data_IF_873262979785
#
_entry.id   IF_873262979785
#
_cell.length_a   1.000
_cell.length_b   1.000
_cell.length_c   1.000
_cell.angle_alpha   90.00
_cell.angle_beta   90.00
_cell.angle_gamma   90.00
#
_symmetry.space_group_name_H-M   'P 1'
#
loop_
_entity.id
_entity.type
_entity.pdbx_description
1 polymer ?
#
# COMPACT_ATOMS: atom_id res chain seq x y z
N UNK A 1 7.79 1.64 16.19
CA UNK A 1 8.50 1.48 14.97
C UNK A 1 8.75 1.34 13.45
N UNK A 2 8.80 1.11 12.68
CA UNK A 2 9.01 1.06 11.03
C UNK A 2 9.74 0.33 10.64
N UNK A 3 9.36 -0.84 9.51
CA UNK A 3 9.88 -1.26 8.47
C UNK A 3 10.97 -0.82 7.53
N UNK A 4 12.11 -0.87 7.42
CA UNK A 4 12.76 -0.27 6.20
C UNK A 4 12.40 -0.29 5.01
N UNK A 5 11.76 -1.12 4.53
CA UNK A 5 11.23 -1.27 3.03
C UNK A 5 10.10 -2.37 3.18
N UNK A 6 8.81 -2.23 2.47
CA UNK A 6 7.99 -3.35 2.11
C UNK A 6 8.11 -3.49 0.63
N UNK A 7 7.82 -5.00 0.38
CA UNK A 7 7.50 -4.97 -1.31
C UNK A 7 6.52 -4.63 -1.79
N UNK A 8 6.40 -4.00 -2.61
CA UNK A 8 5.06 -3.44 -3.61
C UNK A 8 5.04 -3.41 -5.35
N UNK A 9 6.74 -4.46 -5.62
CA UNK A 9 5.65 -4.98 -6.58
C UNK A 9 4.84 -5.94 -7.17
N UNK A 10 4.28 -6.25 -8.66
CA UNK A 10 2.89 -6.52 -8.46
C UNK A 10 1.67 -6.83 -7.88
N UNK A 11 1.69 -5.69 -7.22
CA UNK A 11 0.66 -5.34 -6.19
C UNK A 11 -0.79 -5.72 -7.04
N UNK A 12 -2.03 -5.50 -5.87
CA UNK A 12 -3.41 -5.22 -6.31
C UNK A 12 -3.52 -4.06 -6.90
N UNK A 13 -3.00 -2.87 -6.87
CA UNK A 13 -3.34 -1.52 -7.60
C UNK A 13 -1.79 -0.89 -7.69
N UNK A 14 -2.06 0.21 -8.59
CA UNK A 14 -1.06 1.31 -8.55
C UNK A 14 -1.60 2.37 -7.92
N UNK A 15 -0.86 3.45 -7.11
CA UNK A 15 -1.09 4.46 -6.42
C UNK A 15 -0.43 5.39 -6.76
N UNK A 16 -1.45 6.85 -6.79
CA UNK A 16 -1.08 8.08 -7.02
C UNK A 16 -1.51 9.18 -6.21
N UNK A 17 -0.86 9.72 -5.53
CA UNK A 17 -1.35 10.77 -5.25
C UNK A 17 -0.57 11.29 -3.91
N UNK A 18 -0.80 12.18 -3.13
CA UNK A 18 -0.63 12.89 -1.91
C UNK A 18 -1.47 13.48 -0.80
N UNK A 19 -1.17 12.83 -0.28
CA UNK A 19 -2.61 13.57 1.25
C UNK A 19 -1.42 13.99 2.60
N UNK A 20 -1.89 14.67 3.32
CA UNK A 20 -1.40 15.30 4.55
C UNK A 20 -2.26 14.58 5.47
N UNK A 21 -1.80 14.11 7.28
CA UNK A 21 -2.39 13.71 8.25
C UNK A 21 -1.43 14.29 9.49
N UNK A 22 -2.47 15.02 10.18
CA UNK A 22 -2.07 15.35 11.11
C UNK A 22 -1.46 14.80 12.32
N UNK A 23 -1.45 13.40 12.20
CA UNK A 23 -0.20 12.28 13.37
C UNK A 23 1.13 12.15 12.48
N UNK A 24 0.57 11.64 10.98
CA UNK A 24 1.38 10.86 10.22
C UNK A 24 2.31 11.32 9.02
N UNK A 25 1.67 12.80 8.88
CA UNK A 25 2.63 13.83 8.05
C UNK A 25 2.13 13.76 6.76
N UNK A 26 3.14 13.71 5.88
CA UNK A 26 2.90 14.11 4.55
C UNK A 26 3.06 12.56 3.89
N UNK A 27 2.11 11.65 3.18
CA UNK A 27 2.14 10.92 2.50
C UNK A 27 2.23 11.18 0.92
N UNK A 28 3.27 10.29 0.53
CA UNK A 28 2.99 10.58 -0.88
C UNK A 28 2.70 9.14 -1.78
N UNK A 29 2.42 8.54 -2.74
CA UNK A 29 2.63 7.39 -3.52
C UNK A 29 2.77 8.12 -4.86
N UNK A 30 3.76 7.15 -5.46
CA UNK A 30 4.15 7.22 -7.11
C UNK A 30 4.09 6.07 -7.39
N UNK A 31 3.43 5.98 -8.87
CA UNK A 31 3.71 4.26 -9.56
C UNK A 31 4.39 3.90 -10.64
N UNK A 32 5.29 3.00 -10.87
CA UNK A 32 6.31 2.77 -11.92
C UNK A 32 5.69 1.70 -12.39
N UNK A 33 5.76 1.69 -14.21
CA UNK A 33 5.13 0.42 -14.93
C UNK A 33 5.71 0.67 -16.44
N UNK A 34 6.26 -0.80 -16.78
CA UNK A 34 6.29 -1.17 -17.87
C UNK A 34 5.11 -1.71 -18.71
N UNK A 35 5.40 -1.08 -19.96
CA UNK A 35 4.07 -1.44 -20.86
C UNK A 35 4.85 -2.20 -22.19
N UNK A 36 3.58 -3.64 -22.33
CA UNK A 36 4.04 -4.18 -23.66
C UNK A 36 2.47 -4.19 -24.85
N UNK A 37 3.10 -4.70 -25.88
CA UNK A 37 1.54 -5.37 -26.73
C UNK A 37 1.46 -6.97 -27.14
N UNK A 38 0.05 -7.52 -26.90
CA UNK A 38 -0.14 -8.52 -27.41
C UNK A 38 0.52 -8.83 -28.58
N UNK A 39 0.76 -7.78 -29.56
CA UNK A 39 1.14 -8.08 -31.47
C UNK A 39 1.33 -6.42 -31.52
N UNK A 40 3.07 -6.83 -31.83
CA UNK A 40 3.74 -5.77 -32.60
C UNK A 40 3.51 -5.57 -34.24
N UNK A 41 2.16 -5.17 -34.87
CA UNK A 41 1.49 -5.07 -36.22
C UNK A 41 0.58 -3.73 -36.06
N UNK A 42 0.79 -3.34 -37.40
CA UNK A 42 -0.48 -2.34 -37.46
C UNK A 42 -0.14 -1.89 -39.29
N UNK A 43 -1.66 -1.74 -39.85
CA UNK A 43 -1.14 -1.82 -41.11
C UNK A 43 -0.15 -0.84 -41.37
N UNK A 44 0.39 -1.13 -42.97
CA UNK A 44 0.92 -0.23 -43.51
C UNK A 44 0.49 1.06 -44.08
N UNK A 45 -1.19 1.16 -44.22
CA UNK A 45 -1.96 2.07 -44.37
C UNK A 45 -2.64 2.63 -43.45
N UNK A 46 -2.06 2.30 -42.13
CA UNK A 46 -2.62 3.00 -40.86
C UNK A 46 -2.40 4.69 -40.77
N UNK A 47 -2.81 4.94 -40.33
CA UNK A 47 -2.91 6.41 -39.94
C UNK A 47 -3.25 6.69 -38.47
N UNK A 48 -2.22 7.25 -37.96
CA UNK A 48 -2.91 7.52 -36.23
C UNK A 48 -3.04 8.95 -36.36
N UNK A 49 -4.27 8.73 -35.26
CA UNK A 49 -5.20 9.77 -35.10
C UNK A 49 -4.89 11.03 -34.02
N UNK A 50 -4.82 9.87 -32.93
CA UNK A 50 -4.52 9.76 -31.30
C UNK A 50 -3.94 9.00 -30.55
N UNK A 51 -3.53 9.57 -29.40
CA UNK A 51 -2.89 8.71 -28.29
C UNK A 51 -3.28 9.15 -27.13
N UNK A 52 -3.13 8.19 -26.04
CA UNK A 52 -3.68 8.52 -24.80
C UNK A 52 -3.65 7.28 -23.47
N UNK A 53 -3.35 7.66 -22.37
CA UNK A 53 -3.29 7.12 -21.35
C UNK A 53 -4.88 6.74 -20.84
N UNK A 54 -5.29 5.49 -20.37
CA UNK A 54 -6.51 4.90 -19.34
C UNK A 54 -6.05 4.46 -18.37
N UNK A 55 -6.04 5.19 -17.23
CA UNK A 55 -6.27 4.60 -16.31
C UNK A 55 -7.62 4.06 -15.66
N UNK A 56 -7.70 2.65 -15.32
CA UNK A 56 -9.04 2.18 -14.85
C UNK A 56 -9.58 2.90 -13.16
N UNK A 57 -10.10 3.48 -12.57
CA UNK A 57 -10.12 3.21 -11.44
C UNK A 57 -11.07 2.17 -10.54
N UNK A 58 -10.04 1.43 -9.75
CA UNK A 58 -10.62 0.01 -8.63
C UNK A 58 -11.45 0.36 -7.98
N UNK A 59 -11.58 1.85 -7.67
CA UNK A 59 -12.65 2.14 -6.30
C UNK A 59 -12.04 2.44 -5.29
N UNK A 60 -10.29 2.20 -4.82
CA UNK A 60 -9.71 2.59 -3.64
C UNK A 60 -9.37 4.01 -3.90
N UNK A 61 -9.57 5.07 -2.73
CA UNK A 61 -9.18 5.88 -2.28
C UNK A 61 -8.85 6.28 -1.46
N UNK A 62 -7.85 7.31 -0.34
CA UNK A 62 -7.70 7.65 0.35
C UNK A 62 -7.44 8.94 0.69
N UNK A 63 -8.39 9.63 1.62
CA UNK A 63 -8.54 11.01 2.16
C UNK A 63 -9.62 12.00 1.33
N UNK A 64 -9.29 13.31 0.58
CA UNK A 64 -10.36 14.11 0.10
C UNK A 64 -10.29 14.24 -1.18
N UNK A 65 -10.99 13.88 -2.00
CA UNK A 65 -11.11 13.53 -3.31
C UNK A 65 -11.52 14.33 -4.03
N UNK A 66 -12.17 15.85 -2.96
CA UNK A 66 -12.22 17.43 -3.65
C UNK A 66 -11.50 18.05 -4.08
N UNK A 67 -10.54 17.68 -3.67
CA UNK A 67 -9.28 18.61 -3.80
C UNK A 67 -8.93 18.44 -5.49
N UNK A 68 -8.11 19.43 -6.03
CA UNK A 68 -7.94 19.82 -7.18
C UNK A 68 -6.30 18.70 -7.37
N UNK A 69 -6.60 17.29 -7.99
CA UNK A 69 -4.91 16.37 -8.31
C UNK A 69 -4.41 16.84 -9.18
N UNK A 70 -3.03 16.25 -9.46
CA UNK A 70 -2.48 16.40 -10.85
C UNK A 70 -1.35 14.75 -10.86
N UNK A 71 -1.84 14.59 -12.20
CA UNK A 71 -0.76 13.63 -12.40
C UNK A 71 -0.33 14.11 -13.28
N UNK A 72 1.30 13.58 -13.37
CA UNK A 72 2.02 13.84 -14.21
C UNK A 72 3.30 12.60 -14.75
N UNK A 73 2.91 12.67 -15.82
CA UNK A 73 3.45 10.91 -16.47
C UNK A 73 4.85 10.86 -17.73
N UNK A 74 5.95 10.57 -17.01
CA UNK A 74 6.80 10.49 -17.33
C UNK A 74 7.02 9.47 -17.69
N UNK A 75 8.37 9.48 -18.69
CA UNK A 75 9.20 8.16 -19.48
C UNK A 75 10.65 7.85 -18.28
N UNK A 76 10.45 6.29 -17.70
CA UNK A 76 11.67 5.87 -17.27
C UNK A 76 12.89 5.92 -18.09
N UNK A 77 13.93 6.65 -17.96
CA UNK A 77 15.38 6.55 -18.52
C UNK A 77 15.80 5.71 -18.12
N UNK A 78 16.07 4.56 -17.13
CA UNK A 78 16.85 3.64 -16.69
C UNK A 78 16.08 2.44 -16.67
N UNK A 79 16.70 1.39 -16.71
CA UNK A 79 16.17 -0.09 -17.00
C UNK A 79 15.54 -0.58 -15.61
N UNK A 80 13.80 -0.94 -16.31
CA UNK A 80 12.76 -1.69 -15.71
C UNK A 80 13.52 -2.57 -14.82
N UNK A 81 14.34 -2.55 -13.88
CA UNK A 81 15.20 -3.77 -13.30
C UNK A 81 15.59 -3.53 -11.86
N UNK A 82 16.13 -4.65 -10.87
CA UNK A 82 15.98 -4.08 -9.22
C UNK A 82 17.11 -5.55 -9.04
N UNK A 83 18.11 -5.26 -8.63
CA UNK A 83 19.19 -6.32 -8.25
C UNK A 83 18.91 -7.36 -7.02
N UNK A 84 17.54 -6.57 -6.19
CA UNK A 84 16.75 -7.34 -5.31
C UNK A 84 15.42 -8.20 -5.95
N UNK A 85 14.53 -9.39 -4.89
CA UNK A 85 14.31 -9.91 -4.96
C UNK A 85 12.54 -9.20 -5.54
N UNK A 86 12.71 -8.19 -5.23
CA UNK A 86 11.33 -7.32 -5.25
C UNK A 86 11.48 -5.31 -5.76
N UNK A 87 10.58 -4.93 -5.86
CA UNK A 87 10.66 -3.49 -6.19
C UNK A 87 9.65 -3.86 -4.38
N UNK A 88 10.53 -2.30 -3.74
CA UNK A 88 9.83 -1.64 -2.66
C UNK A 88 9.61 -0.17 -2.23
N UNK A 89 8.74 0.07 -1.51
CA UNK A 89 8.11 1.24 -1.20
C UNK A 89 9.14 2.39 -1.19
N UNK A 90 10.63 2.08 -1.08
CA UNK A 90 11.30 2.77 -0.83
C UNK A 90 12.13 2.94 -2.34
N UNK A 91 11.98 1.64 -3.54
CA UNK A 91 12.59 1.92 -4.30
C UNK A 91 12.25 2.87 -5.64
N UNK A 92 13.22 3.22 -6.80
CA UNK A 92 12.90 4.62 -7.32
C UNK A 92 13.67 4.24 -8.56
N UNK A 93 12.91 4.81 -9.99
CA UNK A 93 13.79 4.53 -11.11
C UNK A 93 13.79 5.57 -11.35
N UNK A 94 15.06 5.62 -12.20
CA UNK A 94 15.27 7.12 -12.72
C UNK A 94 13.92 7.44 -13.90
N UNK A 95 13.95 8.54 -14.19
CA UNK A 95 13.22 9.02 -15.13
C UNK A 95 12.96 10.68 -15.96
N UNK A 96 12.58 10.96 -16.81
CA UNK A 96 13.02 12.24 -18.18
C UNK A 96 12.37 13.48 -16.77
N UNK A 97 12.69 14.41 -16.48
CA UNK A 97 12.63 15.60 -15.57
C UNK A 97 11.43 16.33 -16.20
N UNK A 98 11.16 16.80 -17.49
CA UNK A 98 10.10 16.88 -18.47
C UNK A 98 8.91 16.12 -18.45
N UNK A 99 8.05 16.08 -17.78
CA UNK A 99 6.52 15.18 -18.28
C UNK A 99 6.25 15.26 -19.44
N UNK A 100 6.14 14.11 -20.05
CA UNK A 100 5.56 13.62 -21.09
C UNK A 100 4.10 14.35 -21.15
N UNK A 101 3.40 14.09 -20.23
CA UNK A 101 1.60 14.54 -20.19
C UNK A 101 2.13 15.01 -18.59
N UNK A 102 0.63 15.91 -18.25
CA UNK A 102 0.18 16.26 -17.38
C UNK A 102 -1.16 16.64 -17.38
N UNK A 103 -1.91 15.82 -16.06
CA UNK A 103 -3.61 16.65 -16.31
C UNK A 103 -3.66 16.73 -14.51
N UNK A 104 -4.28 17.93 -15.35
CA UNK A 104 -5.01 18.71 -13.64
C UNK A 104 -7.19 17.72 -13.96
N UNK A 105 -7.08 17.04 -12.39
CA UNK A 105 -8.33 16.90 -12.53
C UNK A 105 -9.19 16.46 -11.06
N UNK A 106 -10.15 16.29 -10.81
CA UNK A 106 -10.69 15.70 -9.42
C UNK A 106 -10.92 14.70 -9.55
N UNK A 107 -10.30 13.75 -8.63
CA UNK A 107 -10.52 12.30 -8.26
C UNK A 107 -12.02 11.62 -8.17
N UNK A 108 -12.44 11.08 -9.37
CA UNK A 108 -13.60 10.15 -9.00
C UNK A 108 -13.72 8.56 -8.84
N UNK A 109 -13.25 8.28 -8.13
CA UNK A 109 -12.79 6.84 -7.66
C UNK A 109 -14.03 5.64 -8.08
N UNK A 110 -14.86 6.07 -8.30
CA UNK A 110 -16.48 5.26 -8.50
C UNK A 110 -16.67 5.21 -9.86
N UNK A 111 -15.95 5.97 -11.01
CA UNK A 111 -16.34 6.34 -12.11
C UNK A 111 -15.16 5.04 -12.74
N UNK A 112 -15.47 5.04 -13.72
CA UNK A 112 -14.91 3.84 -14.63
C UNK A 112 -13.30 3.85 -15.03
N UNK A 113 -12.73 5.29 -16.11
CA UNK A 113 -11.60 5.13 -15.72
C UNK A 113 -11.16 6.67 -15.96
N UNK A 114 -9.99 7.33 -15.84
CA UNK A 114 -9.23 8.41 -15.82
C UNK A 114 -8.54 8.43 -17.16
N UNK A 115 -9.23 9.48 -18.40
CA UNK A 115 -8.41 9.52 -19.97
C UNK A 115 -7.24 11.12 -19.87
N UNK A 116 -6.02 10.60 -20.12
CA UNK A 116 -5.18 11.69 -20.14
C UNK A 116 -4.49 11.28 -21.91
N UNK A 117 -4.63 12.61 -22.83
CA UNK A 117 -4.21 12.85 -24.02
C UNK A 117 -2.70 13.00 -23.79
N UNK A 118 -1.75 12.13 -24.47
CA UNK A 118 -0.56 12.25 -24.88
C UNK A 118 0.06 12.86 -26.32
N UNK A 119 1.06 13.54 -25.86
CA UNK A 119 1.31 14.09 -27.25
C UNK A 119 1.42 12.95 -28.09
N UNK A 120 1.07 13.95 -29.52
CA UNK A 120 0.47 12.94 -30.85
C UNK A 120 2.18 13.03 -31.20
N UNK A 121 3.24 14.64 -31.86
CA UNK A 121 4.47 14.10 -32.61
C UNK A 121 4.98 13.68 -32.08
N UNK A 122 5.82 13.80 -30.93
CA UNK A 122 6.91 13.78 -30.18
C UNK A 122 6.75 12.23 -29.58
N UNK A 123 5.80 11.26 -29.40
CA UNK A 123 5.50 10.50 -28.92
C UNK A 123 4.90 9.57 -29.74
N UNK A 124 3.51 9.54 -29.64
CA UNK A 124 2.41 8.87 -30.34
C UNK A 124 2.80 8.46 -31.55
N UNK A 125 3.23 9.41 -32.87
CA UNK A 125 3.96 9.39 -34.12
C UNK A 125 4.96 8.53 -34.14
N UNK A 126 5.97 8.62 -33.28
CA UNK A 126 7.26 7.93 -33.15
C UNK A 126 6.72 6.71 -32.95
N UNK A 127 6.13 5.90 -31.63
CA UNK A 127 5.97 4.82 -31.24
C UNK A 127 5.31 4.12 -32.20
N UNK A 128 4.26 4.82 -33.24
CA UNK A 128 3.61 3.93 -34.08
C UNK A 128 3.90 3.85 -35.20
N UNK A 129 4.87 4.63 -35.73
CA UNK A 129 5.22 4.29 -37.18
C UNK A 129 6.64 3.51 -36.91
N UNK A 130 7.30 3.21 -35.65
CA UNK A 130 8.04 2.39 -35.64
C UNK A 130 7.73 1.18 -35.27
N UNK A 131 6.62 0.95 -34.81
CA UNK A 131 5.85 -0.40 -34.98
C UNK A 131 5.33 -0.67 -36.26
N UNK A 132 4.87 0.59 -37.08
CA UNK A 132 4.54 0.08 -38.50
C UNK A 132 5.56 -0.30 -39.70
N UNK A 133 6.81 0.41 -39.25
CA UNK A 133 7.94 0.19 -39.93
C UNK A 133 8.63 -1.28 -39.69
N UNK A 134 8.35 -1.48 -38.82
CA UNK A 134 8.88 -3.25 -38.39
C UNK A 134 10.03 -2.89 -37.66
N UNK A 135 10.39 -1.76 -36.75
CA UNK A 135 10.94 -1.09 -35.99
C UNK A 135 10.96 -1.90 -34.77
N UNK A 136 10.15 -1.85 -34.13
CA UNK A 136 9.56 -2.31 -33.09
C UNK A 136 8.56 -3.27 -33.38
N UNK A 137 9.10 -4.63 -32.67
CA UNK A 137 8.08 -6.20 -33.17
C UNK A 137 8.11 -7.38 -32.05
N UNK A 138 8.96 -6.73 -31.17
CA UNK A 138 8.85 -8.03 -30.12
C UNK A 138 9.07 -6.63 -28.58
N UNK A 139 8.87 -7.27 -27.41
CA UNK A 139 8.87 -6.49 -26.22
C UNK A 139 10.58 -5.71 -25.92
N UNK A 140 11.53 -6.37 -26.42
CA UNK A 140 12.97 -6.18 -26.13
C UNK A 140 12.76 -5.15 -27.20
N UNK A 141 12.30 -4.79 -28.40
CA UNK A 141 12.57 -3.39 -29.12
C UNK A 141 11.73 -2.82 -28.97
N UNK A 142 10.34 -2.79 -28.39
CA UNK A 142 9.79 -1.66 -27.43
C UNK A 142 10.60 -1.25 -26.45
N UNK A 143 11.16 -2.22 -25.72
CA UNK A 143 11.68 -1.83 -24.29
C UNK A 143 12.66 -0.57 -24.69
N UNK A 144 13.67 -1.06 -25.16
CA UNK A 144 14.86 -0.45 -26.48
C UNK A 144 13.88 1.04 -26.36
N UNK A 145 12.62 1.49 -27.13
CA UNK A 145 12.26 2.67 -27.10
C UNK A 145 12.05 3.37 -26.18
N UNK A 146 10.76 2.67 -25.01
CA UNK A 146 10.24 2.92 -24.24
C UNK A 146 10.62 1.79 -23.04
N UNK A 147 10.99 1.96 -21.70
CA UNK A 147 11.61 1.20 -21.11
C UNK A 147 10.61 1.23 -19.26
N UNK A 148 9.76 2.17 -20.19
CA UNK A 148 8.55 2.45 -19.17
C UNK A 148 8.14 3.84 -18.50
N UNK A 149 6.74 4.10 -18.14
CA UNK A 149 6.56 5.41 -17.42
C UNK A 149 6.14 5.19 -16.47
N UNK A 150 6.16 6.69 -15.45
CA UNK A 150 6.12 6.62 -14.14
C UNK A 150 4.91 7.72 -13.90
N UNK A 151 3.99 7.50 -13.02
CA UNK A 151 2.70 8.22 -12.01
C UNK A 151 3.43 8.77 -11.04
N UNK A 152 3.50 10.66 -11.40
CA UNK A 152 4.13 11.18 -10.15
C UNK A 152 3.18 11.86 -9.58
N UNK A 153 2.75 12.11 -8.97
CA UNK A 153 1.84 13.49 -8.32
C UNK A 153 2.78 14.87 -8.20
N UNK A 154 1.62 15.98 -8.82
CA UNK A 154 2.29 16.96 -8.48
C UNK A 154 2.88 17.19 -6.33
N UNK A 155 3.97 17.80 -6.97
CA UNK A 155 4.76 18.29 -5.01
C UNK A 155 3.87 19.46 -4.72
N UNK A 156 2.94 19.99 -5.21
CA UNK A 156 2.35 20.97 -4.21
C UNK A 156 0.87 20.25 -3.70
N UNK A 157 0.14 19.52 -4.35
CA UNK A 157 -0.90 19.08 -4.40
C UNK A 157 -0.90 18.24 -3.09
N UNK A 158 -1.91 18.60 -1.96
CA UNK A 158 -2.27 17.47 -1.05
C UNK A 158 -4.38 17.14 -1.04
N UNK A 159 -4.32 16.45 -1.20
CA UNK A 159 -5.92 15.36 -1.22
C UNK A 159 -5.64 13.82 -1.01
N UNK A 160 -5.57 13.37 -1.87
CA UNK A 160 -6.14 12.17 -1.78
C UNK A 160 -4.71 11.50 -2.71
N UNK A 161 -4.52 9.92 -2.25
CA UNK A 161 -4.04 9.46 -3.01
C UNK A 161 -5.10 8.39 -3.44
N UNK A 162 -4.80 7.61 -5.05
CA UNK A 162 -5.98 7.27 -5.66
C UNK A 162 -5.75 5.78 -6.08
N UNK A 163 -6.33 4.28 -5.83
CA UNK A 163 -5.61 3.40 -6.69
C UNK A 163 -6.36 3.05 -8.11
N UNK A 164 -5.33 2.56 -8.99
CA UNK A 164 -5.93 2.48 -10.20
C UNK A 164 -5.12 1.20 -10.03
N UNK A 165 -6.48 0.19 -11.63
CA UNK A 165 -5.84 -1.53 -11.50
C UNK A 165 -4.66 -1.39 -12.50
N UNK A 166 -4.05 -2.07 -12.51
CA UNK A 166 -2.61 -3.25 -12.81
C UNK A 166 -3.48 -3.65 -14.08
N UNK A 167 -4.43 -4.73 -13.76
CA UNK A 167 -4.71 -6.17 -14.06
C UNK A 167 -4.64 -5.73 -15.71
N UNK A 168 -4.29 -6.19 -15.95
CA UNK A 168 -4.75 -6.72 -18.06
C UNK A 168 -4.73 -5.31 -18.88
N UNK A 169 -5.47 -5.64 -19.36
CA UNK A 169 -6.46 -4.21 -20.39
C UNK A 169 -6.78 -3.27 -19.44
N UNK A 170 -7.01 -2.91 -18.11
CA UNK A 170 -7.47 -2.11 -17.59
C UNK A 170 -6.45 -0.30 -17.54
N UNK A 171 -5.77 -1.07 -17.40
CA UNK A 171 -4.68 0.31 -17.76
C UNK A 171 -3.93 0.52 -18.61
N UNK A 172 -3.80 1.01 -19.66
CA UNK A 172 -3.26 0.70 -21.26
C UNK A 172 -3.02 2.21 -21.89
N UNK A 173 -2.22 2.14 -22.81
CA UNK A 173 -2.00 3.78 -23.59
C UNK A 173 -2.56 2.89 -25.01
N UNK A 174 -3.25 3.63 -25.45
CA UNK A 174 -4.39 3.63 -26.54
C UNK A 174 -3.92 4.37 -27.84
N UNK A 175 -3.43 4.06 -28.64
CA UNK A 175 -3.42 4.75 -30.07
C UNK A 175 -4.94 4.13 -30.86
N UNK A 176 -5.23 5.03 -31.09
CA UNK A 176 -6.63 5.32 -32.17
C UNK A 176 -6.33 5.38 -33.72
N UNK A 177 -6.29 4.98 -35.04
CA UNK A 177 -6.00 4.94 -36.22
C UNK A 177 -6.94 4.18 -37.28
N UNK A 178 -6.64 5.03 -38.30
CA UNK A 178 -7.49 4.40 -39.46
C UNK A 178 -7.15 4.04 -40.64
N UNK A 179 -7.92 3.31 -41.05
CA UNK A 179 -7.17 2.68 -42.66
C UNK A 179 -7.97 3.36 -43.69
N UNK A 180 -7.57 4.10 -44.36
CA UNK A 180 -8.13 4.85 -45.45
C UNK A 180 -8.67 4.11 -46.31
N UNK A 181 -8.74 3.23 -46.88
CA UNK A 181 -9.34 2.20 -48.10
C UNK A 181 -10.48 1.18 -47.56
N UNK A 182 -10.18 1.52 -45.82
CA UNK A 182 -11.70 0.16 -45.53
C UNK A 182 -12.77 1.26 -45.58
N UNK A 183 -13.43 0.10 -46.31
CA UNK A 183 -15.42 0.50 -46.35
C UNK A 183 -16.31 1.48 -45.54
N UNK A 184 -15.83 0.95 -44.02
CA UNK A 184 -16.28 1.66 -43.21
C UNK A 184 -15.18 1.93 -41.64
N UNK A 185 -14.85 3.73 -41.92
CA UNK A 185 -13.95 4.17 -41.37
C UNK A 185 -14.35 3.73 -39.76
N UNK A 186 -14.66 2.95 -39.58
CA UNK A 186 -14.26 2.30 -38.06
C UNK A 186 -12.99 2.95 -37.18
N UNK A 187 -13.29 3.27 -36.01
CA UNK A 187 -12.20 3.65 -35.56
C UNK A 187 -11.53 2.52 -34.92
N UNK A 188 -10.06 2.28 -35.48
CA UNK A 188 -9.09 1.11 -34.67
C UNK A 188 -8.49 1.51 -33.46
N UNK A 189 -8.42 0.41 -32.67
CA UNK A 189 -6.82 1.42 -31.58
C UNK A 189 -5.78 -0.63 -31.83
N UNK A 190 -4.88 0.23 -31.05
CA UNK A 190 -3.69 -0.80 -30.75
C UNK A 190 -3.38 -0.31 -29.35
N UNK A 191 -3.25 -0.90 -28.60
CA UNK A 191 -2.87 -0.96 -26.69
C UNK A 191 -1.59 -1.40 -26.31
N UNK A 192 -0.95 -0.42 -25.73
CA UNK A 192 0.17 -1.42 -25.11
C UNK A 192 -0.19 -1.46 -23.50
N UNK A 193 -0.92 -2.22 -22.70
CA UNK A 193 -0.74 -2.48 -21.61
C UNK A 193 0.23 -2.82 -20.53
N UNK A 194 -0.11 -3.17 -19.02
CA UNK A 194 1.15 -3.46 -18.31
C UNK A 194 1.78 -4.31 -18.24
N UNK A 195 2.76 -5.11 -18.15
CA UNK A 195 3.33 -6.57 -19.02
C UNK A 195 3.12 -7.26 -18.29
N UNK A 196 2.78 -8.86 -18.44
CA UNK A 196 2.12 -9.81 -17.24
C UNK A 196 3.64 -10.39 -17.00
N UNK A 197 4.92 -10.16 -17.24
CA UNK A 197 6.13 -10.74 -17.18
C UNK A 197 7.38 -10.06 -16.37
N UNK A 198 7.78 -10.94 -15.04
CA UNK A 198 8.37 -10.31 -14.35
C UNK A 198 7.96 -9.14 -13.61
N UNK A 199 8.60 -8.46 -12.76
CA UNK A 199 8.39 -7.50 -11.94
C UNK A 199 8.16 -5.72 -12.74
N UNK A 200 6.52 -6.15 -13.34
CA UNK A 200 6.52 -5.01 -14.02
C UNK A 200 5.90 -3.37 -13.50
N UNK A 201 5.99 -3.79 -12.76
CA UNK A 201 4.80 -2.60 -11.69
C UNK A 201 5.29 -2.59 -10.09
N UNK A 202 5.14 -1.56 -9.83
CA UNK A 202 5.66 -1.03 -8.19
C UNK A 202 4.81 0.26 -8.10
N UNK A 203 4.95 0.08 -6.59
CA UNK A 203 4.76 1.27 -5.80
C UNK A 203 5.78 2.23 -4.74
N UNK A 204 6.13 2.99 -5.09
CA UNK A 204 6.76 4.25 -4.52
C UNK A 204 5.96 4.94 -2.75
N UNK A 205 5.88 4.67 -2.51
CA UNK A 205 5.18 5.11 -0.86
C UNK A 205 5.57 5.61 0.31
N UNK A 206 6.15 7.40 -0.21
CA UNK A 206 7.30 7.44 1.16
C UNK A 206 6.35 8.60 2.08
N UNK A 207 6.73 8.76 3.71
CA UNK A 207 5.96 9.68 4.14
C UNK A 207 7.27 11.00 5.17
N UNK A 208 7.00 11.83 5.15
CA UNK A 208 7.78 12.90 5.63
C UNK A 208 6.93 13.04 6.70
N UNK A 209 7.63 12.57 8.00
CA UNK A 209 6.87 12.92 9.55
C UNK A 209 7.93 13.69 9.98
N UNK A 210 8.47 14.80 9.24
CA UNK A 210 9.60 15.36 10.39
C UNK A 210 8.91 16.72 11.44
N UNK A 211 7.34 16.68 11.03
CA UNK A 211 6.61 17.24 12.18
C UNK A 211 5.96 16.63 13.40
N UNK A 212 6.36 15.63 13.84
CA UNK A 212 5.86 14.42 14.23
C UNK A 212 6.67 14.14 15.57
N UNK A 213 6.19 13.31 16.49
CA UNK A 213 7.25 12.21 17.10
C UNK A 213 7.33 11.14 16.93
N UNK A 214 7.43 10.97 15.56
CA UNK A 214 7.62 9.72 14.89
C UNK A 214 9.16 9.76 14.11
N UNK A 215 9.61 11.03 14.09
CA UNK A 215 10.93 11.72 13.30
C UNK A 215 11.71 10.98 14.06
N UNK A 216 11.88 10.82 15.20
CA UNK A 216 12.47 9.69 16.76
C UNK A 216 13.03 8.33 15.91
N UNK A 217 11.88 7.78 15.20
CA UNK A 217 12.43 6.43 14.18
C UNK A 217 13.18 6.64 13.35
N UNK A 218 14.66 5.97 13.23
CA UNK A 218 15.25 6.49 11.92
C UNK A 218 15.61 5.07 11.16
N UNK A 219 15.80 4.09 11.97
CA UNK A 219 15.85 2.65 11.45
C UNK A 219 15.10 1.57 12.07
N UNK A 220 14.96 0.16 11.81
CA UNK A 220 14.29 -0.48 11.71
C UNK A 220 14.41 -1.11 13.73
N UNK A 221 15.59 -1.03 13.68
CA UNK A 221 15.59 -1.25 15.12
C UNK A 221 14.75 -0.38 16.50
N UNK A 222 14.79 0.72 15.83
CA UNK A 222 14.21 1.48 16.57
C UNK A 222 12.94 1.58 16.77
N UNK A 223 12.64 1.87 17.90
CA UNK A 223 10.82 1.45 18.74
C UNK A 223 11.01 2.70 19.47
N UNK A 224 9.55 3.33 19.23
CA UNK A 224 9.40 4.70 20.15
C UNK A 224 8.41 4.24 21.25
N UNK A 225 8.09 4.60 22.54
CA UNK A 225 7.20 4.03 23.43
C UNK A 225 6.10 5.07 23.07
N UNK A 226 4.69 4.60 23.56
CA UNK A 226 3.22 5.11 22.95
C UNK A 226 3.21 5.99 24.00
N UNK A 227 4.12 6.46 25.17
CA UNK A 227 4.00 7.66 26.31
C UNK A 227 4.72 8.43 25.14
N UNK A 228 5.45 7.96 24.22
CA UNK A 228 6.43 9.60 23.93
C UNK A 228 5.40 10.10 22.36
N UNK A 229 4.24 9.23 22.66
CA UNK A 229 3.46 9.31 20.91
C UNK A 229 2.07 9.73 21.49
N UNK A 230 1.57 10.58 22.91
CA UNK A 230 0.64 10.58 23.31
C UNK A 230 -0.61 9.63 23.16
N UNK A 231 0.37 8.60 24.03
CA UNK A 231 -0.51 7.22 24.64
C UNK A 231 -1.12 6.76 23.09
N UNK A 232 -0.69 6.86 22.04
CA UNK A 232 -1.04 6.08 20.58
C UNK A 232 -0.22 5.23 20.47
N UNK A 233 -0.68 3.90 19.31
CA UNK A 233 0.14 3.29 18.34
C UNK A 233 -0.24 3.21 17.39
N UNK A 234 0.89 3.77 16.39
CA UNK A 234 0.01 3.76 15.07
C UNK A 234 0.68 2.87 13.94
N UNK A 235 -0.31 2.12 12.98
CA UNK A 235 -0.13 1.43 11.70
C UNK A 235 -0.32 2.23 10.94
N UNK A 236 0.53 2.69 9.69
CA UNK A 236 0.61 3.34 8.53
C UNK A 236 0.75 1.89 7.38
N UNK A 237 -0.45 1.73 6.72
CA UNK A 237 0.35 0.99 4.85
C UNK A 237 1.04 1.82 4.47
N UNK A 238 1.79 0.66 3.54
CA UNK A 238 2.91 1.19 2.47
C UNK A 238 4.12 2.18 3.14
N UNK A 239 3.95 2.75 4.38
CA UNK A 239 4.78 3.54 4.79
C UNK A 239 5.62 2.85 5.77
N UNK A 240 5.70 1.79 6.41
CA UNK A 240 6.20 0.80 7.01
C UNK A 240 5.73 0.85 9.05
N UNK A 241 4.89 1.99 9.08
CA UNK A 241 4.90 2.53 10.43
C UNK A 241 3.76 1.12 11.41
N UNK A 242 4.14 0.13 12.02
CA UNK A 242 3.52 -0.67 12.76
C UNK A 242 3.77 -0.50 14.61
N UNK A 243 2.51 -0.89 15.00
CA UNK A 243 2.56 -1.35 16.60
C UNK A 243 2.98 -2.30 16.91
N UNK A 244 4.06 -2.26 18.05
CA UNK A 244 4.52 -3.27 18.31
C UNK A 244 4.39 -3.26 20.06
N UNK A 245 3.72 -4.53 20.35
CA UNK A 245 2.96 -4.76 21.05
C UNK A 245 3.72 -6.03 22.38
N UNK A 246 3.95 -5.63 23.64
CA UNK A 246 4.69 -6.41 24.75
C UNK A 246 4.25 -6.47 25.94
N UNK A 247 4.37 -7.93 26.10
CA UNK A 247 3.65 -7.91 27.95
C UNK A 247 5.05 -8.84 28.38
N UNK A 248 5.55 -7.71 29.23
CA UNK A 248 6.83 -7.58 29.82
C UNK A 248 6.66 -8.31 30.85
N UNK A 249 5.14 -8.02 31.86
CA UNK A 249 5.27 -8.79 32.68
C UNK A 249 4.52 -9.42 32.79
N UNK A 250 3.85 -10.49 31.93
CA UNK A 250 2.95 -11.52 31.82
C UNK A 250 3.87 -12.81 32.77
N UNK A 251 4.67 -13.16 32.62
CA UNK A 251 5.54 -13.98 33.83
C UNK A 251 5.18 -14.06 35.12
N UNK A 252 4.54 -12.84 35.53
CA UNK A 252 4.00 -12.30 37.01
C UNK A 252 2.93 -12.96 37.32
N UNK A 253 1.75 -13.67 36.49
CA UNK A 253 0.91 -14.85 36.32
C UNK A 253 1.32 -15.74 37.68
N UNK A 254 2.46 -16.00 37.27
CA UNK A 254 3.18 -17.24 38.29
C UNK A 254 3.34 -16.82 39.61
N UNK A 255 3.61 -15.59 40.06
CA UNK A 255 3.23 -14.93 41.35
C UNK A 255 2.36 -14.71 42.22
N UNK A 256 0.87 -15.44 41.14
CA UNK A 256 -0.05 -15.20 42.29
C UNK A 256 -0.30 -16.19 43.42
N UNK A 257 0.51 -17.01 43.66
CA UNK A 257 0.53 -18.05 44.84
C UNK A 257 -0.52 -19.30 44.48
N UNK A 258 -1.25 -19.46 43.68
CA UNK A 258 -2.30 -20.57 43.11
C UNK A 258 -1.44 -21.09 41.98
N UNK A 259 -1.63 -23.11 42.04
CA UNK A 259 -1.39 -23.48 40.22
C UNK A 259 -2.51 -23.45 40.16
N UNK A 260 -2.00 -23.12 38.56
CA UNK A 260 -3.50 -22.94 37.18
C UNK A 260 -2.76 -23.45 35.97
N UNK A 261 -3.70 -23.18 35.18
CA UNK A 261 -3.50 -23.12 34.00
C UNK A 261 -4.09 -21.69 33.22
N UNK A 262 -3.67 -21.06 32.07
CA UNK A 262 -4.39 -19.97 31.24
C UNK A 262 -4.96 -20.91 30.36
N UNK A 263 -6.56 -20.55 30.32
CA UNK A 263 -7.60 -21.24 29.51
C UNK A 263 -7.95 -20.27 28.52
N UNK A 264 -7.84 -19.03 28.05
CA UNK A 264 -8.05 -17.70 27.23
C UNK A 264 -7.44 -16.94 27.42
N UNK A 265 -6.80 -15.89 27.08
CA UNK A 265 -5.96 -14.34 26.36
C UNK A 265 -6.58 -13.94 25.37
N UNK A 266 -7.00 -12.66 25.68
CA UNK A 266 -7.76 -11.96 24.45
C UNK A 266 -7.18 -10.72 24.92
N UNK A 267 -6.73 -9.52 23.71
CA UNK A 267 -5.56 -8.61 23.75
C UNK A 267 -7.10 -7.74 22.95
N UNK A 268 -7.54 -6.70 23.81
CA UNK A 268 -8.42 -5.07 23.36
C UNK A 268 -7.53 -4.87 23.22
N UNK A 269 -7.99 -3.33 22.04
CA UNK A 269 -7.34 -2.35 21.59
C UNK A 269 -8.27 -1.39 20.73
N UNK A 270 -8.68 -0.09 21.85
CA UNK A 270 -9.64 0.42 20.62
C UNK A 270 -8.87 1.64 19.52
N UNK A 271 -9.50 1.43 18.27
CA UNK A 271 -8.89 2.95 17.46
C UNK A 271 -9.41 3.81 18.07
N UNK A 272 -8.74 4.98 17.74
CA UNK A 272 -9.15 6.39 18.24
C UNK A 272 -10.04 6.80 17.39
N UNK A 273 -11.02 7.50 18.16
CA UNK A 273 -12.12 7.94 17.47
C UNK A 273 -11.58 9.06 16.13
N UNK A 274 -10.68 9.94 16.70
CA UNK A 274 -10.28 11.24 15.75
C UNK A 274 -9.21 10.91 14.80
N UNK A 275 -8.87 9.16 14.71
CA UNK A 275 -8.30 8.51 13.25
C UNK A 275 -8.53 8.22 12.44
N UNK A 276 -9.89 8.15 12.40
CA UNK A 276 -10.44 7.57 11.05
C UNK A 276 -11.91 8.27 10.80
N UNK A 277 -12.39 8.29 9.78
CA UNK A 277 -13.72 8.37 9.05
C UNK A 277 -13.88 8.03 7.93
N UNK A 278 -15.25 8.14 7.40
CA UNK A 278 -15.25 7.95 5.64
C UNK A 278 -14.69 7.60 4.46
N UNK A 279 -13.61 9.46 4.93
CA UNK A 279 -12.21 9.07 3.66
C UNK A 279 -11.39 8.79 4.37
N UNK A 280 -11.35 8.16 5.56
CA UNK A 280 -9.92 7.72 6.15
C UNK A 280 -10.35 6.37 6.99
N UNK A 281 -11.06 5.31 6.17
CA UNK A 281 -11.23 4.09 6.56
C UNK A 281 -10.16 3.23 7.33
N UNK A 282 -10.80 2.63 8.20
CA UNK A 282 -9.82 1.40 8.86
C UNK A 282 -9.57 0.31 8.47
N UNK A 283 -9.08 -0.67 8.57
CA UNK A 283 -9.51 -2.12 8.15
C UNK A 283 -9.80 -3.05 9.38
N UNK A 284 -10.85 -3.75 9.05
CA UNK A 284 -12.25 -4.80 9.86
C UNK A 284 -11.47 -5.78 10.56
N UNK A 285 -9.96 -6.06 10.10
CA UNK A 285 -9.36 -7.23 9.82
C UNK A 285 -7.72 -6.57 10.66
N UNK A 286 -7.22 -7.55 11.00
CA UNK A 286 -5.97 -7.50 11.89
C UNK A 286 -5.19 -8.69 11.53
N UNK A 287 -3.78 -8.83 10.24
CA UNK A 287 -3.40 -10.10 10.82
C UNK A 287 -2.23 -9.54 11.74
N UNK A 288 -2.06 -10.53 12.57
CA UNK A 288 -1.09 -11.04 13.83
C UNK A 288 -0.02 -11.81 13.34
N UNK A 289 1.60 -10.45 13.59
CA UNK A 289 2.80 -11.22 13.57
C UNK A 289 3.35 -11.70 14.51
N UNK A 290 4.82 -12.31 14.79
CA UNK A 290 5.77 -12.08 15.63
C UNK A 290 6.86 -11.22 14.90
N UNK A 291 7.14 -10.57 15.84
CA UNK A 291 8.86 -9.93 15.46
C UNK A 291 10.18 -10.46 16.65
N UNK A 292 11.23 -10.33 16.08
CA UNK A 292 11.97 -10.43 16.97
C UNK A 292 12.66 -9.33 17.45
N UNK A 293 14.10 -9.66 18.15
CA UNK A 293 14.10 -7.98 18.78
C UNK A 293 15.12 -7.13 18.12
N UNK A 294 15.74 -7.48 16.45
CA UNK A 294 15.76 -6.94 15.89
C UNK A 294 14.68 -5.93 14.73
N UNK A 295 13.11 -6.27 15.53
CA UNK A 295 12.51 -5.93 14.65
C UNK A 295 11.98 -6.63 13.50
N UNK A 296 12.58 -7.56 13.33
CA UNK A 296 12.57 -8.52 12.18
C UNK A 296 10.96 -9.22 11.85
N UNK A 297 9.97 -8.99 10.99
CA UNK A 297 9.04 -9.95 10.70
C UNK A 297 9.19 -11.58 10.46
N UNK A 298 8.80 -11.90 11.66
CA UNK A 298 9.29 -14.08 11.72
C UNK A 298 8.34 -14.52 10.88
N UNK A 299 6.63 -14.82 11.16
CA UNK A 299 6.19 -15.84 11.44
C UNK A 299 4.51 -14.64 11.65
N UNK A 300 3.43 -14.91 10.73
CA UNK A 300 1.92 -15.03 10.97
C UNK A 300 1.68 -15.78 12.39
N UNK A 301 0.94 -15.12 13.16
CA UNK A 301 0.44 -16.06 14.20
C UNK A 301 -0.54 -17.07 13.67
N UNK A 302 -0.54 -18.11 13.97
CA UNK A 302 -1.47 -18.98 13.58
C UNK A 302 -1.96 -20.17 15.02
N UNK A 303 -3.32 -20.68 14.94
CA UNK A 303 -3.72 -21.48 16.05
C UNK A 303 -3.80 -22.78 15.34
N UNK A 304 -4.66 -23.84 16.44
CA UNK A 304 -4.69 -25.36 15.64
C UNK A 304 -5.26 -25.22 14.09
N UNK A 305 -6.48 -24.24 13.92
CA UNK A 305 -7.28 -24.41 12.49
C UNK A 305 -6.90 -23.24 11.58
N UNK A 306 -6.42 -22.26 12.20
CA UNK A 306 -6.04 -21.18 10.85
C UNK A 306 -5.33 -20.05 11.92
N UNK A 307 -5.10 -19.05 10.49
CA UNK A 307 -4.19 -17.92 11.06
C UNK A 307 -4.76 -17.11 11.77
N UNK A 308 -4.14 -16.40 12.98
CA UNK A 308 -5.30 -15.39 13.72
C UNK A 308 -5.21 -14.14 13.53
N UNK A 309 -6.47 -13.51 13.83
CA UNK A 309 -6.69 -12.44 13.57
C UNK A 309 -7.07 -11.19 14.22
N UNK A 310 -6.95 -10.09 14.48
CA UNK A 310 -7.64 -9.05 15.23
C UNK A 310 -9.27 -8.65 14.56
N UNK A 311 -10.38 -8.63 15.05
CA UNK A 311 -11.33 -8.39 14.47
C UNK A 311 -12.04 -7.33 14.72
N UNK A 312 -12.63 -6.08 14.26
CA UNK A 312 -12.97 -4.92 14.75
C UNK A 312 -14.40 -5.48 14.81
N UNK A 313 -14.94 -5.28 16.35
CA UNK A 313 -16.35 -5.40 16.49
C UNK A 313 -17.25 -4.62 16.92
N UNK A 314 -17.75 -4.11 17.22
CA UNK A 314 -18.85 -3.08 17.52
C UNK A 314 -19.02 -3.05 19.03
N UNK A 315 -18.40 -2.03 20.23
CA UNK A 315 -18.37 -2.45 20.93
C UNK A 315 -19.63 -1.67 22.01
N UNK A 316 -20.03 -0.90 21.30
CA UNK A 316 -21.50 0.13 21.67
C UNK A 316 -21.42 0.67 20.81
N UNK A 317 -23.35 -0.02 20.17
CA UNK A 317 -23.99 0.50 18.78
C UNK A 317 -24.44 1.83 19.12
N UNK A 318 -24.95 2.31 20.27
CA UNK A 318 -25.00 4.03 20.58
C UNK A 318 -23.93 4.82 20.59
N UNK A 319 -22.88 4.88 20.54
CA UNK A 319 -21.74 5.13 20.70
C UNK A 319 -20.99 5.36 19.30
N UNK A 320 -21.07 4.34 18.21
CA UNK A 320 -20.35 3.93 17.11
C UNK A 320 -18.81 3.83 17.76
N UNK A 321 -18.91 3.05 19.19
CA UNK A 321 -17.43 2.68 19.79
C UNK A 321 -17.28 1.51 19.19
N UNK A 322 -15.96 1.07 18.45
CA UNK A 322 -15.37 -0.39 17.96
C UNK A 322 -14.14 -0.65 18.55
N UNK A 323 -14.19 -1.74 18.87
CA UNK A 323 -12.54 -2.45 19.33
C UNK A 323 -12.00 -3.53 18.36
N UNK A 324 -10.72 -3.74 18.36
CA UNK A 324 -10.34 -4.88 18.24
C UNK A 324 -10.35 -5.83 19.19
N UNK A 325 -10.64 -7.07 18.99
CA UNK A 325 -10.63 -8.11 19.73
C UNK A 325 -9.57 -9.13 19.25
N UNK A 326 -8.40 -9.23 19.56
CA UNK A 326 -7.65 -10.58 19.14
C UNK A 326 -7.08 -11.16 20.33
N UNK A 327 -7.46 -12.62 19.88
CA UNK A 327 -6.70 -13.69 20.46
C UNK A 327 -5.59 -14.59 20.66
N UNK A 328 -4.93 -14.23 21.82
CA UNK A 328 -3.48 -13.98 21.92
C UNK A 328 -2.91 -15.42 22.69
N UNK A 329 -3.76 -16.17 22.81
CA UNK A 329 -3.30 -17.10 23.86
C UNK A 329 -1.72 -17.94 23.51
N UNK A 330 -1.87 -18.29 22.50
CA UNK A 330 -0.84 -19.48 22.01
C UNK A 330 0.63 -18.27 22.46
N UNK A 331 0.33 -16.81 21.88
CA UNK A 331 1.45 -15.92 21.97
C UNK A 331 1.71 -16.18 23.63
N UNK A 332 0.81 -16.07 24.56
CA UNK A 332 0.76 -15.65 26.08
C UNK A 332 1.25 -16.81 26.74
N UNK A 333 0.64 -18.02 26.16
CA UNK A 333 1.24 -19.22 26.84
C UNK A 333 2.87 -19.95 26.20
N UNK A 334 3.08 -19.23 25.10
CA UNK A 334 4.81 -18.96 24.74
C UNK A 334 5.65 -18.12 25.68
N UNK A 335 5.21 -17.16 25.76
CA UNK A 335 5.77 -16.30 26.66
C UNK A 335 5.81 -16.38 28.23
N UNK A 336 5.13 -17.54 28.72
CA UNK A 336 4.96 -18.14 29.64
C UNK A 336 6.00 -19.43 29.98
N UNK A 337 5.95 -19.78 28.87
CA UNK A 337 6.75 -21.42 29.14
C UNK A 337 8.23 -20.90 28.30
N UNK A 338 8.32 -19.85 27.71
CA UNK A 338 9.81 -20.05 27.18
C UNK A 338 11.41 -19.88 27.93
N UNK A 339 11.82 -20.34 27.51
CA UNK A 339 13.26 -20.26 28.64
C UNK A 339 14.62 -20.94 27.44
N UNK A 340 15.45 -19.71 26.89
CA UNK A 340 16.01 -18.43 27.71
C UNK A 340 14.22 -17.57 27.33
N UNK A 341 14.12 -16.50 28.06
CA UNK A 341 13.19 -15.40 27.67
C UNK A 341 13.84 -14.54 26.69
N UNK A 342 12.94 -14.21 25.23
CA UNK A 342 12.87 -13.64 24.61
C UNK A 342 12.29 -12.11 24.52
N UNK A 343 13.20 -11.05 23.78
CA UNK A 343 12.15 -9.97 23.33
C UNK A 343 11.29 -9.95 22.22
N UNK A 344 10.80 -11.06 22.10
CA UNK A 344 9.65 -11.22 20.52
C UNK A 344 8.46 -10.62 20.84
N UNK A 345 7.77 -9.89 20.24
CA UNK A 345 6.60 -9.36 20.78
C UNK A 345 5.72 -9.17 19.07
N UNK A 346 4.38 -8.92 19.33
CA UNK A 346 2.75 -8.87 18.69
C UNK A 346 3.43 -7.66 17.62
N UNK A 347 2.80 -7.90 16.41
CA UNK A 347 2.60 -6.72 15.32
C UNK A 347 0.88 -6.93 14.80
N UNK A 348 0.64 -5.90 14.80
CA UNK A 348 -0.63 -5.71 14.18
C UNK A 348 -0.61 -5.15 12.64
N UNK A 349 -1.06 -5.49 11.64
CA UNK A 349 -1.43 -4.73 10.51
C UNK A 349 -2.56 -5.16 9.56
N UNK A 350 -3.10 -4.17 9.11
CA UNK A 350 -4.03 -5.21 8.24
C UNK A 350 -3.58 -5.99 6.94
N UNK A 351 -4.03 -6.64 6.13
CA UNK A 351 -3.62 -7.90 5.23
C UNK A 351 -3.07 -7.43 3.92
N UNK A 352 -3.94 -5.88 3.58
CA UNK A 352 -2.99 -5.33 2.73
C UNK A 352 -2.49 -3.93 3.18
N UNK A 353 -1.34 -4.52 3.87
CA UNK A 353 -0.56 -3.65 4.47
C UNK A 353 0.63 -2.73 3.34
N UNK A 354 0.91 -3.19 2.33
CA UNK A 354 1.64 -3.47 1.21
C UNK A 354 1.23 -2.52 -0.05
N UNK A 355 -0.07 -2.30 -0.46
CA UNK A 355 -0.90 -2.08 -1.30
C UNK A 355 -2.01 -1.23 -0.91
N UNK A 356 -1.93 -0.80 -0.20
CA UNK A 356 -2.92 0.77 0.85
C UNK A 356 -2.23 1.34 1.43
N UNK A 357 -2.58 2.81 1.88
CA UNK A 357 -2.09 3.85 2.40
C UNK A 357 -2.79 4.12 3.70
N UNK A 358 -3.60 3.35 3.78
CA UNK A 358 -4.53 3.67 5.25
C UNK A 358 -3.92 3.28 6.62
N UNK A 359 -4.26 4.56 7.53
CA UNK A 359 -3.51 4.31 8.91
C UNK A 359 -4.80 3.99 9.75
N UNK A 360 -4.38 3.41 10.89
CA UNK A 360 -4.75 3.33 12.26
C UNK A 360 -4.51 3.44 13.41
N UNK A 361 -5.01 4.45 14.18
CA UNK A 361 -4.65 5.07 15.28
C UNK A 361 -4.96 4.15 16.70
N UNK A 362 -4.12 4.06 17.48
CA UNK A 362 -4.28 2.55 18.55
C UNK A 362 -4.24 3.29 19.64
N UNK A 363 -5.07 3.65 20.88
CA UNK A 363 -5.32 3.62 22.22
C UNK A 363 -4.05 2.86 23.13
N UNK A 364 -3.18 3.20 23.70
CA UNK A 364 -2.44 2.44 24.53
C UNK A 364 -3.35 2.03 25.96
N UNK A 365 -2.65 1.05 26.46
CA UNK A 365 -3.04 0.74 28.16
C UNK A 365 -3.09 2.45 29.28
N UNK A 366 -2.62 3.62 28.63
CA UNK A 366 -2.46 4.69 29.36
C UNK A 366 -3.80 5.79 29.15
N UNK A 367 -3.85 5.69 28.00
CA UNK A 367 -4.98 6.64 27.61
C UNK A 367 -6.53 6.53 28.47
N UNK A 368 -6.98 7.58 28.97
CA UNK A 368 -7.91 7.94 29.57
C UNK A 368 -9.33 7.18 29.26
N UNK A 369 -9.87 7.74 27.71
CA UNK A 369 -10.64 7.37 27.36
C UNK A 369 -11.29 5.66 27.03
N UNK A 370 -10.35 4.94 26.85
CA UNK A 370 -9.70 3.20 26.92
C UNK A 370 -8.72 2.80 26.76
N UNK A 371 -8.50 2.10 27.91
CA UNK A 371 -7.50 1.23 28.07
C UNK A 371 -7.09 -0.23 27.35
N UNK A 372 -6.20 -0.11 26.51
CA UNK A 372 -5.81 -1.64 25.97
C UNK A 372 -5.62 -2.17 27.28
N UNK A 373 -6.03 -3.67 26.51
CA UNK A 373 -6.28 -4.42 28.01
C UNK A 373 -6.06 -5.54 27.38
N UNK A 374 -5.17 -6.56 28.10
CA UNK A 374 -4.99 -7.97 28.28
C UNK A 374 -6.35 -8.96 28.93
N UNK A 375 -7.13 -9.53 28.71
CA UNK A 375 -8.19 -10.31 29.50
C UNK A 375 -7.28 -11.77 29.67
N UNK A 376 -7.48 -12.10 31.01
CA UNK A 376 -6.73 -13.70 30.74
C UNK A 376 -7.96 -14.43 31.94
N UNK A 377 -8.20 -15.17 31.20
CA UNK A 377 -9.18 -16.58 31.97
C UNK A 377 -8.55 -17.12 32.27
N UNK A 378 -7.57 -17.58 33.98
CA UNK A 378 -7.26 -18.87 34.01
C UNK A 378 -7.72 -19.48 35.21
N UNK A 379 -7.73 -20.96 35.42
CA UNK A 379 -8.52 -22.23 35.96
C UNK A 379 -7.00 -22.39 36.96
N UNK A 380 -7.98 -22.33 38.34
CA UNK A 380 -6.71 -22.27 39.42
C UNK A 380 -7.73 -23.39 39.63
N UNK A 381 -6.37 -24.79 40.09
CA UNK A 381 -6.40 -26.04 40.81
C UNK A 381 -6.42 -25.87 42.43
N UNK A 382 -7.69 -26.48 42.57
CA UNK A 382 -8.16 -26.93 44.15
C UNK A 382 -6.70 -28.10 44.78
N UNK A 383 -5.75 -27.90 45.85
CA UNK A 383 -5.05 -28.51 46.04
C UNK A 383 -6.08 -30.25 46.60
#
# INVERSE_FOLDING_TARGET
>A
MKFDSIPTSNLERLLVGTYEDEFLGTVTASSYLQLNASTYFIDDDAVLDSVGLVLDYEGYFYNDTTALATINVHKISQEFETDETSFYNTSELSYESDPLASLEFYPEPNRDSLYMSLPFESFGTVLFESIKNNEITDDESLFQQLRGITLQPSSTDIGSIIGYSPVGTSTYLRFFYRIPEELEGEEQHFDLSISNFGLSYFNNITSDVSGSALNQIDNQESIISSTETNNYGYVQSGTGYATRIEFPTIKRINELGFSGTVLDAVLEIKPNNAGYSDIQPISDVLSLYLVDQNNDLTVQVANSADFVFGVLEDSNSEFNDVIYTIPVIDFVDKKLNELPETEDALIIIPPEYNSTVNKILLNDGFNTDFKARLIITYAIYED
#
